data_IF_464031244385
#
_entry.id   IF_464031244385
#
_cell.length_a   1.000
_cell.length_b   1.000
_cell.length_c   1.000
_cell.angle_alpha   90.00
_cell.angle_beta   90.00
_cell.angle_gamma   90.00
#
_symmetry.space_group_name_H-M   'P 1'
#
loop_
_entity.id
_entity.type
_entity.pdbx_description
1 polymer ?
#
# COMPACT_ATOMS: atom_id res chain seq x y z
N UNK A 1 -24.65 12.06 -22.11
CA UNK A 1 -24.42 11.56 -22.36
C UNK A 1 -24.13 12.04 -20.95
N UNK A 2 -24.22 12.74 -21.08
CA UNK A 2 -23.51 12.94 -20.19
C UNK A 2 -23.17 12.83 -19.49
N UNK A 3 -24.02 12.27 -19.38
CA UNK A 3 -23.96 11.50 -18.44
C UNK A 3 -22.67 11.19 -18.19
N UNK A 4 -22.24 11.28 -19.36
CA UNK A 4 -21.03 10.31 -19.20
C UNK A 4 -20.46 11.39 -18.48
N UNK A 5 -19.95 10.39 -17.18
CA UNK A 5 -19.46 11.15 -15.86
C UNK A 5 -17.98 10.47 -16.40
N UNK A 6 -16.74 11.66 -16.80
CA UNK A 6 -15.53 11.05 -17.09
C UNK A 6 -14.85 10.92 -15.69
N UNK A 7 -14.81 9.97 -15.37
CA UNK A 7 -13.54 9.97 -14.11
C UNK A 7 -12.90 10.33 -14.19
N UNK A 8 -12.40 11.19 -12.88
CA UNK A 8 -11.18 12.38 -12.68
C UNK A 8 -9.75 10.87 -12.47
N UNK A 9 -8.68 11.52 -13.30
CA UNK A 9 -7.36 10.21 -13.05
C UNK A 9 -6.54 10.82 -11.55
N UNK A 10 -6.50 9.80 -10.87
CA UNK A 10 -5.61 10.14 -9.97
C UNK A 10 -4.47 9.49 -9.86
N UNK A 11 -3.05 9.93 -9.07
CA UNK A 11 -2.12 9.40 -9.16
C UNK A 11 -1.93 8.75 -8.03
N UNK A 12 -1.75 7.87 -7.27
CA UNK A 12 -1.53 7.02 -5.80
C UNK A 12 -0.26 6.50 -5.75
N UNK A 13 0.78 6.92 -5.10
CA UNK A 13 2.16 6.37 -4.75
C UNK A 13 2.07 5.87 -3.29
N UNK A 14 2.63 4.95 -2.99
CA UNK A 14 2.46 3.75 -1.88
C UNK A 14 4.02 3.11 -1.64
N UNK A 15 3.69 3.02 -0.51
CA UNK A 15 5.17 2.45 0.17
C UNK A 15 4.85 1.89 1.98
N UNK A 16 5.20 0.73 2.05
CA UNK A 16 5.14 0.28 3.22
C UNK A 16 6.57 -0.43 3.79
N UNK A 17 6.73 -0.72 4.95
CA UNK A 17 7.79 -1.00 6.21
C UNK A 17 7.70 -1.74 6.99
N UNK A 18 8.19 -2.03 7.43
CA UNK A 18 8.40 -3.35 8.66
C UNK A 18 9.64 -3.49 9.47
N UNK A 19 9.57 -3.04 10.82
CA UNK A 19 11.03 -3.10 11.58
C UNK A 19 11.16 -5.04 12.24
N UNK A 20 12.01 -5.78 11.24
CA UNK A 20 11.51 -6.98 11.70
C UNK A 20 9.99 -7.53 10.90
N UNK A 21 10.66 -8.58 10.31
CA UNK A 21 9.09 -9.04 9.68
C UNK A 21 8.79 -10.89 9.94
N UNK A 22 7.77 -10.59 10.72
CA UNK A 22 6.97 -9.62 11.49
C UNK A 22 7.31 -8.68 12.25
N UNK A 23 6.49 -7.60 12.70
CA UNK A 23 7.35 -6.63 13.72
C UNK A 23 6.27 -5.29 13.59
N UNK A 24 6.68 -4.16 14.20
CA UNK A 24 6.16 -3.14 14.13
C UNK A 24 6.22 -2.37 12.45
N UNK A 25 5.37 -1.72 11.69
CA UNK A 25 5.20 -1.46 10.40
C UNK A 25 4.60 -0.39 10.15
N UNK A 26 4.72 0.21 9.04
CA UNK A 26 4.49 1.40 8.82
C UNK A 26 4.23 1.50 7.30
N UNK A 27 3.05 2.51 7.01
CA UNK A 27 2.73 2.69 5.43
C UNK A 27 2.51 4.22 5.15
N UNK A 28 2.69 4.34 4.22
CA UNK A 28 2.64 5.81 3.18
C UNK A 28 2.27 6.03 1.92
N UNK A 29 1.28 6.76 2.01
CA UNK A 29 1.14 7.07 0.40
C UNK A 29 0.38 8.65 0.33
N UNK A 30 0.51 8.88 -0.96
CA UNK A 30 0.23 10.31 -1.24
C UNK A 30 -0.80 10.49 -2.70
N UNK A 31 -1.48 10.94 -2.37
CA UNK A 31 -2.55 11.47 -3.64
C UNK A 31 -2.21 12.39 -4.30
N UNK A 32 -2.08 12.31 -5.48
CA UNK A 32 -1.86 13.38 -6.64
C UNK A 32 -3.00 14.14 -7.43
N UNK A 33 -4.02 14.69 -7.19
CA UNK A 33 -4.65 15.24 -8.45
C UNK A 33 -4.46 16.47 -9.01
N UNK A 34 -3.75 16.87 -10.42
CA UNK A 34 -3.16 17.96 -10.94
C UNK A 34 -2.63 18.84 -10.17
N UNK A 35 -1.86 18.16 -9.53
CA UNK A 35 -0.59 19.03 -8.82
C UNK A 35 -0.90 19.26 -7.08
N UNK A 36 -2.49 18.90 -6.93
CA UNK A 36 -2.58 18.85 -5.11
C UNK A 36 -2.72 17.46 -4.77
N UNK A 37 -1.89 17.46 -3.75
CA UNK A 37 -1.54 16.68 -3.05
C UNK A 37 -1.48 16.27 -1.53
N UNK A 38 -1.87 14.89 -1.25
CA UNK A 38 -2.14 14.74 -0.02
C UNK A 38 -1.76 13.22 0.71
N UNK A 39 -0.73 13.98 1.91
CA UNK A 39 0.21 12.51 1.96
C UNK A 39 -0.96 12.23 3.15
N UNK A 40 -0.49 10.64 3.67
CA UNK A 40 -1.35 9.87 4.59
C UNK A 40 -0.08 9.05 5.10
N UNK A 41 0.10 8.48 6.03
CA UNK A 41 0.56 7.36 6.94
C UNK A 41 -0.10 6.57 8.28
N UNK A 42 0.45 5.90 8.58
CA UNK A 42 0.30 4.62 9.52
C UNK A 42 0.88 4.28 10.35
N UNK A 43 0.75 3.37 11.35
CA UNK A 43 1.22 2.30 11.91
C UNK A 43 0.64 1.10 12.29
N UNK A 44 1.26 0.27 12.38
CA UNK A 44 0.27 -1.30 12.94
C UNK A 44 2.08 -2.13 13.96
N UNK A 45 1.23 -2.45 15.29
CA UNK A 45 2.39 -3.13 16.13
C UNK A 45 2.87 -4.07 15.71
N UNK A 46 2.05 -5.11 14.91
CA UNK A 46 2.37 -6.34 14.34
C UNK A 46 1.91 -6.56 13.18
N UNK A 47 2.80 -6.19 11.84
CA UNK A 47 2.73 -6.78 10.94
C UNK A 47 3.47 -7.41 9.72
N UNK A 48 3.75 -7.48 8.86
CA UNK A 48 4.89 -7.48 7.85
C UNK A 48 4.67 -6.69 6.74
N UNK A 49 5.73 -6.75 5.91
CA UNK A 49 6.16 -5.84 4.80
C UNK A 49 4.93 -5.76 3.64
N UNK A 50 4.75 -6.80 3.34
CA UNK A 50 3.62 -7.04 2.42
C UNK A 50 2.46 -6.71 2.95
N UNK A 51 1.81 -6.77 4.25
CA UNK A 51 0.93 -5.90 4.64
C UNK A 51 1.00 -4.68 4.48
N UNK A 52 1.83 -4.12 4.90
CA UNK A 52 2.10 -2.88 4.90
C UNK A 52 1.87 -2.23 3.53
N UNK A 53 2.37 -3.11 2.55
CA UNK A 53 2.32 -2.34 1.56
C UNK A 53 0.59 -2.46 0.31
N UNK A 54 0.13 -3.55 0.62
CA UNK A 54 -0.92 -3.59 0.51
C UNK A 54 -1.93 -2.67 1.28
N UNK A 55 -1.72 -2.38 2.43
CA UNK A 55 -2.35 -1.33 3.60
C UNK A 55 -1.99 0.03 2.91
N UNK A 56 -1.08 0.42 2.22
CA UNK A 56 -0.92 1.60 1.86
C UNK A 56 -1.68 1.47 0.66
N UNK A 57 -2.05 0.80 0.24
CA UNK A 57 -3.04 1.06 -1.32
C UNK A 57 -4.52 1.18 -0.82
N UNK A 58 -5.14 0.47 0.10
CA UNK A 58 -6.13 0.17 0.70
C UNK A 58 -6.65 1.73 1.21
N UNK A 59 -5.31 2.37 1.86
CA UNK A 59 -5.80 3.83 3.04
C UNK A 59 -6.08 5.31 1.85
N UNK A 60 -5.23 5.00 0.39
CA UNK A 60 -5.13 5.79 -0.65
C UNK A 60 -6.59 5.52 -0.91
N UNK A 61 -6.97 4.51 -1.55
CA UNK A 61 -8.03 4.29 -2.53
C UNK A 61 -8.95 4.57 -1.48
N UNK A 62 -9.29 3.97 -0.28
CA UNK A 62 -10.05 4.34 0.57
C UNK A 62 -10.37 5.97 0.73
N UNK A 63 -9.60 6.56 1.14
CA UNK A 63 -9.50 8.19 0.62
C UNK A 63 -10.71 8.90 -0.14
N UNK A 64 -10.70 8.06 -1.28
CA UNK A 64 -11.05 9.10 -2.61
C UNK A 64 -12.79 9.03 -2.43
N UNK A 65 -12.99 10.24 -2.72
CA UNK A 65 -14.81 10.38 -2.29
C UNK A 65 -15.94 9.99 -3.26
N UNK A 66 -15.62 9.93 -4.63
CA UNK A 66 -15.94 10.07 -5.58
C UNK A 66 -15.73 8.51 -6.89
N UNK A 67 -16.35 8.41 -7.78
CA UNK A 67 -14.98 7.31 -8.52
C UNK A 67 -13.90 7.37 -9.30
N UNK A 68 -12.85 7.43 -9.19
CA UNK A 68 -11.82 7.61 -9.77
C UNK A 68 -11.38 6.72 -10.28
N UNK A 69 -9.84 7.62 -12.06
CA UNK A 69 -9.62 6.11 -12.73
C UNK A 69 -7.95 6.47 -11.27
N UNK A 70 -7.36 5.35 -10.89
CA UNK A 70 -6.19 5.45 -10.24
C UNK A 70 -4.95 4.91 -10.59
N UNK A 71 -4.24 5.68 -10.79
CA UNK A 71 -3.13 5.38 -11.35
C UNK A 71 -2.13 4.79 -10.09
N UNK A 72 -1.54 3.21 -9.49
CA UNK A 72 -1.16 3.34 -8.43
C UNK A 72 -0.01 2.85 -8.65
N UNK A 73 1.51 3.71 -7.83
CA UNK A 73 2.65 3.15 -8.25
C UNK A 73 3.45 3.21 -6.78
N UNK A 74 3.97 1.98 -7.16
CA UNK A 74 4.46 1.26 -5.93
C UNK A 74 6.08 0.43 -6.77
N UNK A 75 6.84 -0.23 -5.90
CA UNK A 75 7.70 -0.64 -6.10
C UNK A 75 7.58 -2.13 -5.64
N UNK A 76 6.81 -2.54 -4.96
CA UNK A 76 6.26 -3.83 -4.45
C UNK A 76 5.84 -4.63 -5.43
N UNK A 77 6.76 -5.73 -5.98
CA UNK A 77 6.38 -6.43 -7.00
C UNK A 77 5.15 -7.25 -6.43
N UNK A 78 5.02 -7.68 -5.61
CA UNK A 78 4.52 -8.74 -5.04
C UNK A 78 2.88 -8.29 -4.97
N UNK A 79 2.45 -6.86 -4.63
CA UNK A 79 1.21 -6.35 -5.02
C UNK A 79 1.10 -5.64 -6.45
N UNK A 80 1.89 -5.10 -7.16
CA UNK A 80 1.91 -5.35 -8.45
C UNK A 80 1.30 -6.25 -9.20
N UNK A 81 1.76 -7.27 -9.01
CA UNK A 81 2.06 -8.60 -9.83
C UNK A 81 0.80 -9.47 -9.38
N UNK A 82 0.25 -8.93 -8.01
CA UNK A 82 -0.73 -9.62 -7.74
C UNK A 82 -2.20 -9.08 -8.73
N UNK A 83 -1.95 -7.92 -9.01
CA UNK A 83 -3.21 -7.61 -10.11
C UNK A 83 -2.54 -7.78 -11.79
N UNK A 84 -1.28 -7.34 -11.61
CA UNK A 84 -1.02 -7.30 -13.34
C UNK A 84 -0.75 -8.71 -13.96
N UNK A 85 -0.21 -10.00 -12.59
CA UNK A 85 0.15 -11.19 -13.46
C UNK A 85 -1.45 -12.11 -13.40
N UNK A 86 -2.46 -11.19 -12.91
CA UNK A 86 -3.79 -12.15 -12.43
C UNK A 86 -3.83 -13.06 -11.23
N UNK A 87 -2.68 -13.02 -10.73
CA UNK A 87 -3.17 -13.92 -8.60
C UNK A 87 -4.20 -13.57 -8.73
N UNK A 88 -5.09 -12.19 -8.30
CA UNK A 88 -6.34 -11.83 -7.71
C UNK A 88 -7.18 -12.87 -8.44
N UNK A 89 -7.32 -12.86 -9.61
CA UNK A 89 -8.12 -13.54 -10.18
C UNK A 89 -8.41 -14.80 -10.40
N UNK A 90 -7.12 -15.31 -9.99
CA UNK A 90 -7.27 -16.99 -9.93
C UNK A 90 -7.14 -17.50 -8.28
N UNK A 91 -7.31 -16.49 -7.40
CA UNK A 91 -7.48 -16.50 -6.26
C UNK A 91 -8.93 -16.81 -6.10
N UNK A 92 -9.72 -15.60 -6.63
CA UNK A 92 -11.05 -15.29 -6.75
C UNK A 92 -11.62 -16.73 -6.89
N UNK A 93 -11.33 -17.32 -8.41
CA UNK A 93 -11.70 -18.37 -8.92
C UNK A 93 -11.51 -19.19 -7.99
N UNK A 94 -10.67 -19.87 -7.36
CA UNK A 94 -10.39 -21.06 -6.66
C UNK A 94 -11.18 -21.14 -5.44
N UNK A 95 -11.35 -20.04 -4.43
CA UNK A 95 -11.72 -19.81 -3.28
C UNK A 95 -10.51 -19.13 -2.17
N UNK A 96 -9.64 -18.57 -2.80
CA UNK A 96 -8.85 -17.75 -2.51
C UNK A 96 -7.60 -19.29 -1.55
N UNK A 97 -7.32 -20.18 -2.64
CA UNK A 97 -6.42 -21.12 -1.72
C UNK A 97 -5.53 -21.26 -2.91
N UNK A 98 -4.07 -21.28 -2.13
CA UNK A 98 -2.92 -21.43 -3.12
C UNK A 98 -2.58 -22.75 -4.01
N UNK A 99 -1.60 -22.80 -4.24
CA UNK A 99 -1.32 -24.20 -5.12
C UNK A 99 -1.44 -25.33 -4.13
N UNK A 100 -1.17 -24.58 -2.99
CA UNK A 100 -0.49 -25.77 -2.28
C UNK A 100 -1.59 -26.28 -1.02
N UNK A 101 -2.91 -25.80 -1.71
CA UNK A 101 -4.25 -26.26 -1.07
C UNK A 101 -4.05 -25.16 0.78
N UNK A 102 -3.63 -24.32 0.27
CA UNK A 102 -3.46 -23.20 1.79
C UNK A 102 -3.84 -22.00 1.61
N UNK A 103 -4.57 -21.72 2.29
CA UNK A 103 -5.09 -20.00 2.15
C UNK A 103 -4.29 -19.32 1.40
N UNK A 104 -4.44 -18.83 1.01
CA UNK A 104 -3.72 -17.42 0.17
C UNK A 104 -3.80 -16.51 1.53
N UNK A 105 -2.11 -16.15 1.50
CA UNK A 105 -1.99 -14.84 2.40
C UNK A 105 -2.34 -13.74 2.37
N UNK A 106 -2.37 -13.29 3.39
CA UNK A 106 -3.46 -11.41 3.45
C UNK A 106 -4.67 -11.51 2.50
N UNK A 107 -5.08 -12.48 2.66
CA UNK A 107 -6.24 -12.68 1.16
C UNK A 107 -7.47 -11.20 2.17
N UNK A 108 -7.29 -11.23 3.86
CA UNK A 108 -7.84 -10.56 4.58
C UNK A 108 -7.99 -9.12 3.35
N UNK A 109 -6.52 -8.94 3.58
CA UNK A 109 -6.22 -7.46 3.00
C UNK A 109 -6.54 -7.37 1.42
N UNK A 110 -6.71 -8.49 0.54
CA UNK A 110 -6.94 -8.41 -0.95
C UNK A 110 -8.23 -8.36 -1.20
N UNK A 111 -9.28 -9.14 0.18
CA UNK A 111 -10.42 -8.93 -0.50
C UNK A 111 -11.25 -7.62 0.42
N UNK A 112 -10.47 -6.89 1.07
CA UNK A 112 -10.76 -5.53 1.75
C UNK A 112 -10.63 -4.71 0.13
N UNK A 113 -9.18 -4.33 -0.42
CA UNK A 113 -9.19 -3.80 -1.19
C UNK A 113 -10.38 -4.12 -2.73
N UNK A 114 -10.33 -5.06 -3.01
CA UNK A 114 -11.57 -5.48 -3.75
C UNK A 114 -12.51 -4.84 -3.77
N UNK A 115 -12.91 -5.38 -2.07
CA UNK A 115 -14.07 -4.21 -1.76
C UNK A 115 -14.64 -2.97 -2.23
N UNK A 116 -13.38 -2.02 -1.92
CA UNK A 116 -13.13 -0.66 -2.08
C UNK A 116 -13.27 -0.56 -2.97
N UNK A 117 -12.62 -0.98 -3.80
CA UNK A 117 -12.55 -0.45 -5.04
C UNK A 117 -14.07 -0.36 -5.63
N UNK A 118 -14.32 -1.60 -5.86
CA UNK A 118 -15.98 -2.23 -6.63
C UNK A 118 -16.92 -1.26 -5.67
N UNK A 119 -17.18 -1.02 -4.55
CA UNK A 119 -18.36 0.08 -3.83
C UNK A 119 -18.23 1.24 -4.39
N UNK A 120 -16.69 1.81 -4.59
CA UNK A 120 -16.64 2.94 -4.69
C UNK A 120 -16.69 2.84 -6.35
N UNK A 121 -16.64 2.08 -7.32
CA UNK A 121 -16.39 2.29 -8.46
C UNK A 121 -15.63 2.61 -9.18
N UNK A 122 -14.16 2.52 -8.27
CA UNK A 122 -12.57 2.95 -9.21
C UNK A 122 -12.38 2.20 -10.47
N UNK A 123 -11.09 2.63 -11.25
CA UNK A 123 -10.99 2.07 -11.85
C UNK A 123 -9.29 2.00 -12.04
N UNK A 124 -8.51 0.99 -11.53
CA UNK A 124 -7.12 0.86 -10.84
C UNK A 124 -6.18 -0.26 -11.71
N UNK A 125 -5.18 0.69 -12.18
CA UNK A 125 -4.18 0.40 -12.59
C UNK A 125 -3.16 0.47 -11.43
N UNK A 126 -1.94 -0.92 -12.03
CA UNK A 126 -1.08 -0.51 -10.98
C UNK A 126 -0.03 -0.95 -11.97
N UNK A 127 1.55 0.03 -11.23
CA UNK A 127 2.56 0.14 -12.22
C UNK A 127 3.56 -0.05 -11.49
N UNK A 128 4.65 -1.18 -11.54
CA UNK A 128 5.59 -0.80 -10.48
C UNK A 128 7.02 0.28 -11.43
N UNK A 129 7.45 0.10 -9.86
CA UNK A 129 8.58 1.46 -10.19
C UNK A 129 9.66 0.82 -9.84
N UNK A 130 10.82 1.38 -10.21
CA UNK A 130 12.12 1.16 -9.51
C UNK A 130 12.47 1.71 -8.41
N UNK A 131 13.29 0.92 -7.53
CA UNK A 131 13.18 1.31 -6.31
C UNK A 131 13.59 2.90 -6.08
N UNK A 132 13.97 3.42 -5.08
CA UNK A 132 13.96 4.39 -4.36
C UNK A 132 14.71 6.12 -5.47
N UNK A 133 15.59 5.45 -6.34
CA UNK A 133 16.31 6.29 -7.02
C UNK A 133 15.77 7.05 -8.33
N UNK A 134 14.29 6.41 -8.81
CA UNK A 134 13.89 7.11 -10.27
C UNK A 134 12.56 7.70 -9.66
N UNK A 135 12.02 7.44 -8.50
CA UNK A 135 10.45 8.30 -7.93
C UNK A 135 10.54 9.07 -6.45
N UNK A 136 10.72 10.42 -6.51
CA UNK A 136 10.75 10.99 -5.77
C UNK A 136 9.12 11.14 -4.82
N UNK A 137 8.38 10.44 -5.51
CA UNK A 137 7.26 10.27 -4.65
C UNK A 137 6.72 9.32 -3.65
N UNK A 138 7.81 8.06 -4.54
CA UNK A 138 7.95 6.72 -3.72
C UNK A 138 9.18 6.86 -2.97
N UNK A 139 9.93 7.89 -2.74
CA UNK A 139 10.67 7.78 -1.91
C UNK A 139 10.40 8.60 -0.93
N UNK A 140 9.16 9.45 -0.70
CA UNK A 140 8.44 10.52 0.17
C UNK A 140 7.65 9.24 0.88
N UNK A 141 6.88 8.58 -0.15
CA UNK A 141 6.09 7.17 1.19
C UNK A 141 7.31 6.71 1.37
N UNK A 142 8.07 6.29 1.39
CA UNK A 142 9.07 5.73 2.22
C UNK A 142 9.21 6.36 3.60
N UNK A 143 9.52 7.21 3.14
CA UNK A 143 10.10 8.48 4.26
C UNK A 143 8.96 8.40 5.48
N UNK A 144 7.66 8.48 4.79
CA UNK A 144 5.96 8.56 5.64
C UNK A 144 6.51 7.53 6.31
N UNK A 145 6.73 6.28 5.80
CA UNK A 145 6.31 4.86 6.22
C UNK A 145 7.14 4.38 7.72
N UNK A 146 8.68 4.86 7.32
CA UNK A 146 9.77 4.97 8.36
C UNK A 146 9.32 5.34 9.10
N UNK A 147 8.85 6.99 8.93
CA UNK A 147 8.69 7.84 10.12
C UNK A 147 7.71 7.54 11.13
N UNK A 148 6.55 6.49 10.37
CA UNK A 148 5.49 6.22 11.20
C UNK A 148 5.59 4.97 12.36
N UNK A 149 6.52 4.51 11.54
CA UNK A 149 7.42 3.32 12.48
C UNK A 149 8.20 4.18 13.86
N UNK A 150 8.90 4.87 13.69
CA UNK A 150 9.78 5.89 14.92
C UNK A 150 8.72 6.34 15.40
N UNK A 151 7.81 6.84 15.01
CA UNK A 151 7.06 7.48 16.11
C UNK A 151 5.84 6.59 16.79
N UNK A 152 5.65 5.45 16.49
CA UNK A 152 5.06 4.40 17.41
C UNK A 152 5.97 3.86 18.09
N UNK A 153 7.06 3.56 18.02
CA UNK A 153 7.99 3.08 18.80
C UNK A 153 8.35 4.44 20.00
N UNK A 154 8.51 5.51 19.58
CA UNK A 154 8.64 6.68 20.79
C UNK A 154 6.98 6.55 21.44
N UNK A 155 5.84 6.63 20.78
CA UNK A 155 5.20 6.60 21.61
C UNK A 155 5.01 5.42 22.85
N UNK A 156 5.18 4.32 22.68
CA UNK A 156 4.99 2.94 22.84
C UNK A 156 6.24 3.13 24.46
N UNK A 157 7.37 4.04 24.35
CA UNK A 157 8.72 4.02 25.26
C UNK A 157 9.80 3.95 24.81
N UNK A 158 9.84 3.47 23.52
CA UNK A 158 11.09 2.72 23.00
C UNK A 158 12.26 3.97 23.13
N UNK A 159 13.54 3.42 23.51
CA UNK A 159 14.50 4.52 23.72
C UNK A 159 15.03 4.35 22.20
N UNK A 160 15.35 5.43 22.36
CA UNK A 160 16.28 6.10 20.99
C UNK A 160 17.47 5.19 20.85
N UNK A 161 18.23 5.17 21.42
CA UNK A 161 19.50 4.49 21.43
C UNK A 161 19.43 2.99 20.95
N UNK A 162 17.95 2.32 21.55
CA UNK A 162 17.54 1.15 20.86
C UNK A 162 17.35 1.66 19.25
N UNK A 163 17.07 1.93 19.22
CA UNK A 163 16.77 2.17 17.83
C UNK A 163 17.82 2.65 16.81
N UNK A 164 19.04 2.42 17.41
CA UNK A 164 20.10 2.34 16.57
C UNK A 164 20.42 1.66 15.45
N UNK A 165 20.45 -0.30 15.43
CA UNK A 165 19.96 -1.47 14.97
C UNK A 165 18.69 -0.87 13.75
N UNK A 166 17.73 -0.17 14.30
CA UNK A 166 17.05 0.38 13.01
C UNK A 166 17.09 0.52 12.06
N UNK A 167 18.05 1.23 12.38
CA UNK A 167 18.83 1.78 10.63
C UNK A 167 19.12 0.18 9.78
N UNK A 168 19.77 -0.38 10.21
CA UNK A 168 20.29 -1.70 9.70
C UNK A 168 18.93 -2.58 9.10
N UNK A 169 18.27 -2.57 10.07
CA UNK A 169 16.53 -3.03 9.79
C UNK A 169 15.92 -2.75 9.10
N UNK A 170 16.32 -1.81 8.35
CA UNK A 170 15.24 -1.20 7.50
C UNK A 170 15.13 -1.78 6.06
N UNK A 171 15.50 -2.52 6.12
CA UNK A 171 14.68 -3.19 5.52
C UNK A 171 14.71 -4.63 5.23
#
# INVERSE_FOLDING_TARGET
MSEIQRKRTVQLYTDGACSGNPGPGGWGCILNYNGKTKEMSGHMPNTTNNRMEIFAVISGIGALKEPCIVEVYSDSAYTVNAFNDHWIDNWQKNGWINSKKQPVENSDLWKLLLQIIKIKKHEVHFHKVKGHADNPWNNRCDELATSAIKEYRRMNGEKEEESLPVTAEKK
#
